data_IF_896927872892
#
_entry.id   IF_896927872892
#
_cell.length_a   1.000
_cell.length_b   1.000
_cell.length_c   1.000
_cell.angle_alpha   90.00
_cell.angle_beta   90.00
_cell.angle_gamma   90.00
#
_symmetry.space_group_name_H-M   'P 1'
#
loop_
_entity.id
_entity.type
_entity.pdbx_description
1 polymer ?
#
# COMPACT_ATOMS: atom_id res chain seq x y z
N UNK A 1 -9.54 19.68 15.15
CA UNK A 1 -8.41 18.34 14.84
C UNK A 1 -7.15 18.76 14.83
N UNK A 2 -6.25 18.27 15.36
CA UNK A 2 -4.95 18.97 15.40
C UNK A 2 -4.18 18.61 14.39
N UNK A 3 -3.84 18.73 13.33
CA UNK A 3 -3.39 18.09 11.94
C UNK A 3 -1.72 18.48 12.10
N UNK A 4 -1.12 17.63 11.78
CA UNK A 4 0.75 17.43 12.24
C UNK A 4 1.03 16.56 10.95
N UNK A 5 2.65 17.07 10.24
CA UNK A 5 3.26 17.66 10.49
C UNK A 5 2.43 19.54 10.41
N UNK A 6 2.87 20.73 10.90
CA UNK A 6 2.38 22.04 10.61
C UNK A 6 2.85 22.21 9.33
N UNK A 7 2.08 23.43 8.57
CA UNK A 7 2.65 23.66 7.00
C UNK A 7 3.83 24.05 7.23
N UNK A 8 4.39 24.70 8.10
CA UNK A 8 5.37 25.36 8.04
C UNK A 8 6.69 23.94 7.82
N UNK A 9 6.73 23.02 9.18
CA UNK A 9 7.47 21.94 9.22
C UNK A 9 7.18 21.36 8.26
N UNK A 10 6.06 20.64 7.42
CA UNK A 10 6.01 20.14 5.96
C UNK A 10 6.96 21.07 4.92
N UNK A 11 6.78 22.85 4.77
CA UNK A 11 7.60 22.97 3.91
C UNK A 11 8.88 22.69 4.03
N UNK A 12 9.46 23.43 5.41
CA UNK A 12 10.77 23.17 5.91
C UNK A 12 11.57 21.18 5.29
N UNK A 13 10.71 20.47 6.05
CA UNK A 13 11.08 18.66 4.97
C UNK A 13 10.96 18.40 3.59
N UNK A 14 10.23 19.14 3.34
CA UNK A 14 10.35 18.77 1.41
C UNK A 14 11.48 19.96 1.12
N UNK A 15 11.57 20.99 1.47
CA UNK A 15 12.84 21.97 0.98
C UNK A 15 14.15 21.22 1.18
N UNK A 16 14.63 19.59 2.03
CA UNK A 16 15.26 18.86 1.85
C UNK A 16 15.73 18.37 0.81
N UNK A 17 14.49 18.19 -0.29
CA UNK A 17 14.96 17.28 -1.31
C UNK A 17 14.76 16.22 -1.10
N UNK A 18 14.72 15.75 0.19
CA UNK A 18 14.76 13.89 0.04
C UNK A 18 13.45 13.06 -0.13
N UNK A 19 13.12 13.81 0.08
CA UNK A 19 11.67 12.62 -0.14
C UNK A 19 10.50 13.66 -1.15
N UNK A 20 9.47 12.45 -1.96
CA UNK A 20 8.61 12.70 -2.56
C UNK A 20 7.24 13.29 -2.04
N UNK A 21 7.23 12.70 -0.88
CA UNK A 21 5.69 12.01 -0.01
C UNK A 21 5.88 12.14 1.07
N UNK A 22 4.85 13.23 2.19
CA UNK A 22 5.06 13.51 3.13
C UNK A 22 3.62 13.19 3.53
N UNK A 23 3.65 12.50 5.07
CA UNK A 23 1.98 11.78 5.50
C UNK A 23 1.94 12.86 6.67
N UNK A 24 0.45 13.17 6.45
CA UNK A 24 0.04 14.45 6.76
C UNK A 24 -0.69 13.65 7.84
N UNK A 25 -1.02 13.74 8.94
CA UNK A 25 -1.67 13.04 10.23
C UNK A 25 -2.72 13.95 10.72
N UNK A 26 -3.66 13.53 11.21
CA UNK A 26 -4.73 13.75 12.53
C UNK A 26 -5.28 12.86 13.45
N UNK A 27 -5.36 12.92 14.72
CA UNK A 27 -5.50 11.81 15.68
C UNK A 27 -7.48 12.48 16.11
N UNK A 28 -8.64 11.06 15.96
CA UNK A 28 -9.69 11.50 16.15
C UNK A 28 -10.28 10.58 17.11
N UNK A 29 -10.80 10.51 18.32
CA UNK A 29 -11.23 9.56 19.20
C UNK A 29 -12.15 8.48 18.42
N UNK A 30 -12.25 7.62 18.73
CA UNK A 30 -12.78 6.29 17.79
C UNK A 30 -13.83 5.38 18.49
N UNK A 31 -13.67 6.38 20.09
CA UNK A 31 -14.74 5.30 20.65
C UNK A 31 -16.88 4.94 20.31
N UNK A 32 -16.44 5.60 19.13
CA UNK A 32 -18.17 5.61 18.49
C UNK A 32 -18.06 4.56 17.59
N UNK A 33 -17.16 4.06 17.09
CA UNK A 33 -16.86 3.30 15.89
C UNK A 33 -15.70 2.17 15.79
N UNK A 34 -15.89 0.04 15.59
CA UNK A 34 -15.05 -0.15 15.90
C UNK A 34 -13.97 -0.45 14.48
N UNK A 35 -12.93 -1.01 14.08
CA UNK A 35 -12.48 -1.37 12.88
C UNK A 35 -13.50 -1.79 11.77
N UNK A 36 -13.94 -2.97 12.54
CA UNK A 36 -15.03 -3.50 11.81
C UNK A 36 -16.12 -2.80 10.53
N UNK A 37 -16.36 -2.12 12.13
CA UNK A 37 -17.47 -0.79 11.52
C UNK A 37 -17.40 0.42 10.09
N UNK A 38 -15.94 0.87 10.29
CA UNK A 38 -14.76 1.76 9.65
C UNK A 38 -14.81 0.96 8.53
N UNK A 39 -14.20 -0.05 8.17
CA UNK A 39 -14.00 -1.19 6.76
C UNK A 39 -15.96 -0.99 6.22
N UNK A 40 -16.95 -1.45 6.95
CA UNK A 40 -17.75 -1.40 5.93
C UNK A 40 -18.32 0.04 5.65
N UNK A 41 -17.96 1.31 6.49
CA UNK A 41 -18.19 2.52 5.58
C UNK A 41 -17.00 2.62 4.25
N UNK A 42 -15.77 2.25 4.63
CA UNK A 42 -14.87 2.49 3.55
C UNK A 42 -15.38 1.86 2.10
N UNK A 43 -15.79 0.45 2.36
CA UNK A 43 -16.45 -0.35 1.34
C UNK A 43 -17.36 0.26 0.44
N UNK A 44 -17.94 1.63 1.05
CA UNK A 44 -19.25 2.11 0.33
C UNK A 44 -18.61 3.27 -0.56
N UNK A 45 -17.18 3.42 -0.62
CA UNK A 45 -16.66 4.63 -0.88
C UNK A 45 -15.60 4.20 -2.08
N UNK A 46 -15.28 2.80 -1.58
CA UNK A 46 -14.01 2.41 -2.31
C UNK A 46 -14.32 0.55 -2.44
N UNK A 47 -14.00 -0.04 -4.05
CA UNK A 47 -14.30 -1.40 -3.99
C UNK A 47 -12.97 -2.11 -3.64
N UNK A 48 -11.97 -1.14 -3.39
CA UNK A 48 -10.44 -1.98 -2.93
C UNK A 48 -10.19 -0.96 -1.82
N UNK A 49 -10.10 -1.98 -0.94
CA UNK A 49 -10.63 -1.84 0.55
C UNK A 49 -9.60 -3.12 1.18
N UNK A 50 -8.36 -2.34 2.23
CA UNK A 50 -7.91 -3.42 2.95
C UNK A 50 -8.00 -2.80 4.42
N UNK A 51 -7.88 -4.13 5.10
CA UNK A 51 -7.82 -4.02 6.97
C UNK A 51 -6.78 -5.34 7.35
N UNK A 52 -5.68 -4.87 8.21
CA UNK A 52 -4.65 -5.27 8.53
C UNK A 52 -4.76 -5.50 10.13
N UNK A 53 -4.73 -6.42 10.45
CA UNK A 53 -5.21 -6.80 12.28
C UNK A 53 -4.05 -7.47 12.79
N UNK A 54 -3.03 -7.06 13.70
CA UNK A 54 -1.83 -7.94 14.34
C UNK A 54 -2.13 -8.66 15.29
N UNK A 55 -2.74 -9.92 15.97
CA UNK A 55 -3.16 -10.71 17.01
C UNK A 55 -1.69 -10.93 17.50
N UNK A 56 -0.95 -10.07 17.87
CA UNK A 56 0.11 -10.41 18.53
C UNK A 56 0.01 -10.15 20.02
N UNK A 57 0.92 -11.56 21.11
CA UNK A 57 0.18 -11.36 22.47
C UNK A 57 0.98 -10.14 23.14
N UNK A 58 2.34 -9.73 22.68
CA UNK A 58 2.90 -8.71 22.75
C UNK A 58 2.76 -7.45 22.67
N UNK A 59 2.51 -6.25 23.60
CA UNK A 59 1.86 -4.67 23.56
C UNK A 59 2.57 -4.11 22.32
N UNK A 60 4.13 -4.83 21.74
CA UNK A 60 4.92 -3.56 21.19
C UNK A 60 4.78 -3.27 20.00
N UNK A 61 3.88 -4.41 19.13
CA UNK A 61 3.98 -4.38 17.38
C UNK A 61 2.53 -4.68 17.22
N UNK A 62 1.55 -5.36 18.28
CA UNK A 62 0.18 -5.64 17.92
C UNK A 62 -0.78 -4.59 18.31
N UNK A 63 -0.60 -3.22 18.32
CA UNK A 63 -1.01 -2.42 18.94
C UNK A 63 -2.25 -1.98 17.47
N UNK A 64 -1.48 -2.13 16.84
CA UNK A 64 -2.84 -1.46 15.04
C UNK A 64 -3.74 -2.03 14.52
N UNK A 65 -4.94 -1.54 14.21
CA UNK A 65 -5.86 -2.37 13.23
C UNK A 65 -5.34 -0.83 11.90
N UNK A 66 -4.49 -1.25 10.54
CA UNK A 66 -4.46 -0.58 9.54
C UNK A 66 -5.34 -0.65 8.73
N UNK A 67 -6.25 0.22 7.86
CA UNK A 67 -7.27 -0.22 7.24
C UNK A 67 -6.91 1.11 5.90
N UNK A 68 -7.19 1.05 4.88
CA UNK A 68 -6.78 1.50 3.50
C UNK A 68 -8.42 1.67 3.04
N UNK A 69 -8.41 2.50 1.92
CA UNK A 69 -9.10 2.27 0.89
C UNK A 69 -8.42 3.41 -0.56
N UNK A 70 -9.23 3.00 -1.34
CA UNK A 70 -9.24 3.90 -2.70
C UNK A 70 -7.99 4.55 -3.17
N UNK A 71 -7.10 3.42 -3.55
CA UNK A 71 -5.83 3.41 -3.78
C UNK A 71 -5.47 3.98 -4.59
N UNK A 72 -4.34 4.96 -4.83
CA UNK A 72 -3.57 5.51 -6.23
C UNK A 72 -3.42 4.96 -7.73
N UNK A 73 -2.72 3.62 -7.05
CA UNK A 73 -2.03 2.54 -8.56
C UNK A 73 -2.64 1.48 -7.67
N UNK A 74 -2.99 0.62 -8.58
CA UNK A 74 -3.17 -0.92 -9.67
C UNK A 74 -1.93 -1.51 -10.15
N UNK A 75 -1.64 -2.41 -9.46
CA UNK A 75 0.10 -2.35 -9.85
C UNK A 75 -0.05 -4.62 -9.89
N UNK A 76 -0.67 -4.86 -11.16
CA UNK A 76 -0.54 -6.21 -11.29
C UNK A 76 0.41 -6.95 -12.11
N UNK A 77 0.56 -8.39 -12.13
CA UNK A 77 1.21 -8.69 -13.02
C UNK A 77 0.68 -9.99 -13.32
N UNK A 78 0.99 -11.02 -14.36
CA UNK A 78 -0.05 -11.81 -15.34
C UNK A 78 1.14 -12.51 -15.99
N UNK A 79 1.37 -14.05 -16.06
CA UNK A 79 2.30 -14.53 -16.91
C UNK A 79 3.55 -13.36 -17.57
N UNK A 80 3.91 -12.83 -16.75
CA UNK A 80 5.28 -12.10 -17.28
C UNK A 80 4.70 -10.26 -17.31
N UNK A 81 3.95 -10.04 -17.72
CA UNK A 81 2.82 -8.68 -18.14
C UNK A 81 2.56 -7.93 -16.70
N UNK A 82 3.19 -7.03 -16.36
CA UNK A 82 3.45 -5.74 -15.32
C UNK A 82 2.25 -4.99 -15.96
N UNK A 83 1.23 -4.88 -15.27
CA UNK A 83 0.62 -3.84 -15.10
C UNK A 83 -0.01 -1.97 -14.13
N UNK A 84 -0.10 -1.34 -14.35
CA UNK A 84 -0.29 0.06 -13.78
C UNK A 84 -1.36 1.05 -13.72
N UNK A 85 -2.25 0.58 -13.33
CA UNK A 85 -3.44 1.45 -13.49
C UNK A 85 -3.69 2.31 -12.59
N UNK A 86 -4.02 4.09 -12.95
CA UNK A 86 -4.00 4.68 -12.26
C UNK A 86 -5.82 5.27 -11.37
N UNK A 87 -5.49 6.30 -11.11
CA UNK A 87 -6.93 6.60 -10.55
C UNK A 87 -7.88 6.99 -11.41
N UNK A 88 -7.45 7.49 -12.50
CA UNK A 88 -8.50 8.08 -13.87
C UNK A 88 -8.80 6.68 -15.07
N UNK A 89 -7.83 5.32 -14.38
CA UNK A 89 -8.35 4.23 -15.23
C UNK A 89 -7.22 4.36 -16.39
N UNK A 90 -5.96 5.13 -16.60
CA UNK A 90 -5.42 4.74 -17.04
C UNK A 90 -4.52 3.91 -16.79
N UNK A 91 -4.29 2.87 -17.85
CA UNK A 91 -3.61 1.92 -17.50
C UNK A 91 -2.42 1.78 -18.67
N UNK A 92 -1.02 1.68 -18.09
CA UNK A 92 0.29 1.90 -18.79
C UNK A 92 1.09 0.28 -18.45
N UNK A 93 1.59 0.08 -19.49
CA UNK A 93 2.37 -1.81 -19.14
C UNK A 93 3.83 -1.32 -19.13
N UNK A 94 4.57 -1.01 -18.54
CA UNK A 94 6.08 -1.19 -17.94
C UNK A 94 6.66 -2.27 -19.12
N UNK A 95 7.68 -1.95 -19.63
CA UNK A 95 8.50 -2.77 -19.86
C UNK A 95 9.32 -3.53 -18.73
N UNK A 96 10.08 -4.54 -18.97
CA UNK A 96 10.80 -5.42 -17.69
C UNK A 96 10.62 -6.19 -16.74
N UNK A 97 11.04 -6.21 -15.15
CA UNK A 97 10.37 -7.32 -14.69
C UNK A 97 9.77 -6.44 -13.77
N UNK A 98 8.90 -7.34 -13.00
CA UNK A 98 7.92 -6.86 -12.14
C UNK A 98 8.30 -6.07 -11.27
N UNK A 99 9.65 -6.76 -10.36
CA UNK A 99 10.49 -6.32 -9.25
C UNK A 99 11.16 -4.40 -9.83
N UNK A 100 11.59 -4.88 -11.08
CA UNK A 100 12.09 -3.39 -11.45
C UNK A 100 10.79 -2.31 -11.70
N UNK A 101 9.77 -2.42 -12.18
CA UNK A 101 8.70 -1.86 -11.39
C UNK A 101 8.48 -1.38 -10.39
N UNK A 102 8.05 -2.05 -9.56
CA UNK A 102 7.76 -2.16 -8.41
C UNK A 102 9.01 -0.97 -7.41
N UNK A 103 10.15 -1.05 -7.73
CA UNK A 103 11.35 -0.41 -7.31
C UNK A 103 11.19 1.35 -7.98
N UNK A 104 11.07 0.95 -9.18
CA UNK A 104 10.95 2.38 -9.41
C UNK A 104 9.26 3.12 -8.91
N UNK A 105 8.24 2.09 -8.71
CA UNK A 105 6.95 2.94 -7.77
C UNK A 105 7.78 3.25 -6.52
N UNK A 106 8.31 2.76 -5.55
CA UNK A 106 8.89 2.61 -4.66
C UNK A 106 9.65 4.25 -4.23
N UNK A 107 10.57 4.15 -5.51
CA UNK A 107 11.23 5.31 -5.71
C UNK A 107 10.56 6.54 -5.51
N UNK A 108 9.80 6.67 -6.59
CA UNK A 108 8.62 7.64 -6.62
C UNK A 108 7.73 8.31 -5.97
N UNK A 109 7.40 7.41 -4.59
CA UNK A 109 6.45 6.92 -3.70
C UNK A 109 7.72 7.28 -2.40
N UNK A 110 8.80 7.26 -2.40
CA UNK A 110 9.27 7.56 -1.35
C UNK A 110 8.88 8.75 -0.43
N UNK A 111 8.37 8.21 0.75
CA UNK A 111 8.40 9.45 1.90
C UNK A 111 8.97 9.41 3.32
N UNK A 112 8.79 10.63 3.74
CA UNK A 112 9.01 10.55 5.19
C UNK A 112 8.84 10.19 6.22
N UNK A 113 9.67 9.88 7.47
CA UNK A 113 9.08 8.63 8.22
C UNK A 113 8.97 9.73 9.72
N UNK A 114 8.04 9.83 10.25
CA UNK A 114 8.23 10.69 11.41
C UNK A 114 7.66 9.86 12.71
N UNK A 115 8.70 10.06 13.55
CA UNK A 115 8.40 8.92 15.02
C UNK A 115 7.63 8.89 15.82
N UNK A 116 6.36 10.11 15.69
CA UNK A 116 5.27 9.73 16.11
C UNK A 116 4.51 9.19 15.32
N UNK A 117 4.28 8.68 14.17
CA UNK A 117 3.46 8.51 13.09
C UNK A 117 3.34 6.41 13.64
N UNK A 118 1.82 6.09 13.29
CA UNK A 118 2.11 4.44 13.37
C UNK A 118 3.28 3.88 12.12
N UNK A 119 3.60 2.95 12.65
CA UNK A 119 4.70 2.25 11.75
C UNK A 119 4.38 2.31 10.21
N UNK A 120 3.37 2.06 10.03
CA UNK A 120 2.66 2.22 8.14
C UNK A 120 1.58 3.03 8.13
N UNK A 121 2.45 3.88 7.39
CA UNK A 121 1.64 5.53 7.12
C UNK A 121 1.28 5.39 5.81
N UNK A 122 0.86 4.25 4.55
CA UNK A 122 0.78 4.34 3.59
C UNK A 122 1.71 3.49 2.67
N UNK A 123 1.67 2.99 1.57
CA UNK A 123 2.62 2.11 0.72
C UNK A 123 1.75 1.28 -0.05
N UNK A 124 2.78 0.10 -0.81
CA UNK A 124 1.89 -1.05 -1.07
C UNK A 124 1.36 -1.87 -0.27
N UNK A 125 0.16 -2.70 -0.56
CA UNK A 125 -0.55 -3.59 0.18
C UNK A 125 -1.12 -4.38 -0.85
N UNK A 126 -1.39 -5.74 -1.08
CA UNK A 126 -1.66 -6.83 -1.69
C UNK A 126 -1.22 -8.10 -1.20
N UNK A 127 -0.56 -8.76 -2.37
CA UNK A 127 0.05 -10.25 -2.24
C UNK A 127 1.17 -10.11 -3.55
N UNK A 128 1.97 -11.28 -3.01
CA UNK A 128 2.59 -12.06 -4.28
C UNK A 128 2.17 -13.28 -4.25
N UNK A 129 1.55 -14.10 -5.36
CA UNK A 129 1.03 -15.57 -5.58
C UNK A 129 2.87 -16.49 -5.66
N UNK A 130 2.47 -17.79 -5.35
CA UNK A 130 3.48 -18.53 -5.53
C UNK A 130 4.02 -18.58 -6.34
N UNK A 131 3.61 -18.36 -7.90
CA UNK A 131 3.86 -18.30 -9.00
C UNK A 131 4.70 -17.33 -9.68
N UNK A 132 5.10 -15.87 -8.47
CA UNK A 132 6.26 -14.81 -8.54
C UNK A 132 7.58 -15.20 -8.73
N UNK A 133 7.78 -16.15 -7.59
CA UNK A 133 9.00 -17.31 -7.98
C UNK A 133 9.98 -17.59 -9.14
N UNK A 134 9.04 -17.40 -10.20
CA UNK A 134 9.28 -17.66 -11.57
C UNK A 134 10.09 -16.59 -12.05
N UNK A 135 9.94 -15.30 -11.74
CA UNK A 135 10.24 -14.34 -11.82
C UNK A 135 11.88 -13.98 -11.30
N UNK A 136 11.92 -14.66 -10.07
CA UNK A 136 13.12 -14.46 -9.30
C UNK A 136 14.04 -15.50 -9.85
N UNK A 137 13.67 -16.73 -10.07
CA UNK A 137 14.77 -18.01 -10.48
C UNK A 137 14.11 -18.35 -11.68
N UNK A 138 14.71 -18.26 -12.87
CA UNK A 138 14.61 -18.21 -14.22
C UNK A 138 14.79 -19.63 -14.70
N UNK A 139 15.38 -20.28 -13.75
CA UNK A 139 15.55 -21.62 -14.14
C UNK A 139 14.53 -22.70 -13.76
N UNK A 140 13.54 -21.70 -13.04
CA UNK A 140 11.99 -22.74 -12.51
C UNK A 140 11.07 -22.92 -13.71
N UNK A 141 10.43 -24.29 -13.47
CA UNK A 141 9.57 -24.35 -14.61
C UNK A 141 8.54 -24.94 -13.49
N UNK A 142 7.40 -24.18 -13.33
CA UNK A 142 6.15 -24.54 -12.85
C UNK A 142 5.32 -25.36 -13.96
N UNK A 143 5.21 -26.73 -13.36
CA UNK A 143 4.32 -27.27 -14.36
C UNK A 143 2.73 -27.31 -13.78
N UNK A 144 2.30 -26.91 -12.64
CA UNK A 144 0.80 -27.28 -12.31
C UNK A 144 0.14 -26.59 -13.25
N UNK A 145 -1.02 -26.76 -13.69
CA UNK A 145 -1.76 -25.93 -14.45
C UNK A 145 -2.48 -25.18 -13.45
N UNK A 146 -2.53 -23.95 -13.61
CA UNK A 146 -3.81 -22.65 -13.07
C UNK A 146 -4.73 -23.12 -13.48
N UNK A 147 -5.66 -23.57 -12.66
CA UNK A 147 -6.82 -23.49 -12.49
C UNK A 147 -7.78 -22.83 -11.76
N UNK A 148 -7.07 -21.53 -11.08
CA UNK A 148 -7.76 -20.35 -10.41
C UNK A 148 -7.26 -18.85 -10.93
N UNK A 149 -6.62 -19.07 -12.13
CA UNK A 149 -6.20 -17.48 -12.85
C UNK A 149 -5.74 -16.56 -12.26
N UNK A 150 -4.79 -17.19 -10.75
CA UNK A 150 -4.73 -16.05 -10.00
C UNK A 150 -3.75 -14.93 -10.80
N UNK A 151 -2.91 -13.89 -10.25
CA UNK A 151 -2.20 -13.05 -11.10
C UNK A 151 -1.11 -13.65 -10.23
N UNK A 152 -0.48 -13.45 -10.85
CA UNK A 152 1.42 -13.51 -9.92
C UNK A 152 1.43 -12.40 -8.41
N UNK A 153 1.28 -10.95 -9.51
CA UNK A 153 1.47 -10.16 -8.52
C UNK A 153 0.17 -9.39 -8.24
N UNK A 154 -0.58 -8.60 -7.22
CA UNK A 154 -1.34 -7.46 -6.96
C UNK A 154 -1.42 -7.14 -5.74
N UNK A 155 -0.51 -5.73 -6.20
CA UNK A 155 -0.36 -4.73 -5.30
C UNK A 155 -1.26 -3.20 -5.91
N UNK A 156 -1.50 -2.55 -4.72
CA UNK A 156 -1.90 -1.50 -4.79
C UNK A 156 -1.59 -0.13 -3.59
N UNK A 157 -1.21 0.62 -4.50
CA UNK A 157 -0.50 1.86 -3.93
C UNK A 157 -1.44 2.70 -2.58
N UNK A 158 -1.32 2.80 -1.83
CA UNK A 158 -2.68 3.21 -0.87
C UNK A 158 -1.48 4.44 0.09
N UNK A 159 -2.03 5.90 -0.32
CA UNK A 159 -2.20 7.22 0.39
C UNK A 159 -2.72 7.34 1.59
N UNK A 160 -3.56 6.73 1.23
CA UNK A 160 -4.74 7.05 2.57
C UNK A 160 -4.83 5.50 3.67
N UNK A 161 -4.59 6.04 4.74
CA UNK A 161 -4.53 4.71 6.34
C UNK A 161 -5.37 5.71 7.01
N UNK A 162 -5.72 4.74 7.50
CA UNK A 162 -6.29 4.73 9.16
C UNK A 162 -5.35 3.85 10.02
N UNK A 163 -5.06 4.08 11.11
CA UNK A 163 -4.61 3.69 12.24
C UNK A 163 -5.36 3.78 13.48
N UNK A 164 -5.98 2.47 13.61
CA UNK A 164 -7.03 2.10 14.73
C UNK A 164 -6.01 1.57 15.82
#
# INVERSE_FOLDING_TARGET
MNIRPSLEEALETAASGNYRVLPVSCEILSDFITPIEAVRVLKKASRHCFMLESAQASETWGRYTFLGYDPRLLITCSAGKTSVTDQDGQTRLPDGSPSDCLRSILRDYAGCRFGWLPPFTGGLVGYFAYDYIAYAEPGLQIKARDTEEFKDMDLMLFDKVIAF
#
